data_IF_169124514082
#
_entry.id   IF_169124514082
#
_cell.length_a   1.000
_cell.length_b   1.000
_cell.length_c   1.000
_cell.angle_alpha   90.00
_cell.angle_beta   90.00
_cell.angle_gamma   90.00
#
_symmetry.space_group_name_H-M   'P 1'
#
loop_
_entity.id
_entity.type
_entity.pdbx_description
1 polymer ?
#
# COMPACT_ATOMS: atom_id res chain seq x y z
N UNK A 1 11.65 15.51 -8.92
CA UNK A 1 10.37 15.77 -7.75
C UNK A 1 10.57 15.49 -6.41
N UNK A 2 10.70 16.72 -5.58
CA UNK A 2 10.64 16.01 -4.25
C UNK A 2 9.04 15.92 -3.39
N UNK A 3 9.09 14.82 -3.04
CA UNK A 3 8.24 14.16 -2.19
C UNK A 3 8.39 14.75 -1.13
N UNK A 4 7.40 15.71 -0.74
CA UNK A 4 6.94 16.29 0.42
C UNK A 4 7.36 15.14 1.80
N UNK A 5 7.28 15.72 3.18
CA UNK A 5 7.55 15.19 4.31
C UNK A 5 6.27 13.96 4.31
N UNK A 6 6.26 12.81 4.62
CA UNK A 6 5.56 11.87 5.31
C UNK A 6 4.08 13.10 6.21
N UNK A 7 4.92 14.06 7.41
CA UNK A 7 4.05 14.79 8.31
C UNK A 7 3.09 15.49 7.62
N UNK A 8 3.10 15.47 6.18
CA UNK A 8 1.99 16.51 6.03
C UNK A 8 1.44 16.49 4.77
N UNK A 9 1.49 14.92 4.63
CA UNK A 9 -0.07 14.12 3.36
C UNK A 9 -1.07 14.71 3.98
N UNK A 10 -1.98 14.84 3.29
CA UNK A 10 -3.31 15.09 3.07
C UNK A 10 -3.99 13.44 3.27
N UNK A 11 -3.89 12.76 2.80
CA UNK A 11 -3.81 11.25 3.50
C UNK A 11 -2.68 10.31 3.30
N UNK A 12 -3.47 8.73 3.51
CA UNK A 12 -2.84 7.85 3.72
C UNK A 12 -3.60 7.29 3.01
N UNK A 13 -3.17 6.89 1.50
CA UNK A 13 -3.72 5.80 0.74
C UNK A 13 -3.08 4.28 0.46
N UNK A 14 -3.97 4.16 0.87
CA UNK A 14 -3.83 2.40 0.85
C UNK A 14 -3.94 1.80 -0.36
N UNK A 15 -2.89 1.40 -1.49
CA UNK A 15 -3.47 0.64 -2.40
C UNK A 15 -3.18 -0.80 -2.65
N UNK A 16 -4.01 -2.15 -2.66
CA UNK A 16 -4.11 -3.39 -2.74
C UNK A 16 -4.45 -3.32 -4.19
N UNK A 17 -3.32 -4.33 -4.30
CA UNK A 17 -3.09 -4.46 -6.33
C UNK A 17 -3.81 -5.27 -6.55
N UNK A 18 -3.83 -5.45 -8.34
CA UNK A 18 -4.78 -6.59 -9.06
C UNK A 18 -4.06 -7.90 -9.00
N UNK A 19 -4.70 -8.69 -9.66
CA UNK A 19 -4.59 -10.48 -9.86
C UNK A 19 -2.96 -10.74 -10.76
N UNK A 20 -2.94 -9.82 -11.56
CA UNK A 20 -1.97 -9.62 -12.53
C UNK A 20 -0.39 -8.77 -12.28
N UNK A 21 0.28 -9.46 -11.46
CA UNK A 21 1.73 -9.00 -10.73
C UNK A 21 1.91 -8.60 -9.27
N UNK A 22 2.65 -8.08 -9.53
CA UNK A 22 2.90 -7.19 -8.15
C UNK A 22 3.09 -5.89 -7.72
N UNK A 23 2.89 -5.66 -6.70
CA UNK A 23 2.97 -4.17 -6.25
C UNK A 23 3.60 -3.16 -6.77
N UNK A 24 5.03 -3.43 -7.15
CA UNK A 24 5.88 -2.68 -8.40
C UNK A 24 5.45 -2.90 -9.53
N UNK A 25 4.64 -3.55 -10.38
CA UNK A 25 3.65 -3.86 -11.58
C UNK A 25 2.87 -2.67 -11.70
N UNK A 26 2.29 -2.45 -10.27
CA UNK A 26 1.00 -1.55 -10.53
C UNK A 26 1.46 -0.11 -9.42
N UNK A 27 2.99 -0.24 -9.56
CA UNK A 27 3.27 1.48 -9.38
C UNK A 27 2.77 2.56 -10.35
N UNK A 28 2.64 2.32 -11.44
CA UNK A 28 2.44 3.10 -12.45
C UNK A 28 1.02 3.97 -12.35
N UNK A 29 0.25 3.14 -11.53
CA UNK A 29 -1.39 3.21 -11.41
C UNK A 29 -1.32 4.08 -10.45
N UNK A 30 -0.55 4.68 -9.10
CA UNK A 30 -0.78 5.59 -7.93
C UNK A 30 0.58 6.63 -8.17
N UNK A 31 1.30 6.20 -8.75
CA UNK A 31 2.60 7.23 -8.78
C UNK A 31 2.50 8.50 -8.82
N UNK A 32 1.49 9.30 -9.23
CA UNK A 32 0.96 10.41 -9.26
C UNK A 32 0.75 11.01 -7.90
N UNK A 33 0.01 10.18 -6.83
CA UNK A 33 -0.60 10.32 -5.69
C UNK A 33 0.46 11.08 -4.77
N UNK A 34 1.83 10.83 -4.75
CA UNK A 34 2.79 11.41 -4.06
C UNK A 34 3.04 12.97 -4.53
N UNK A 35 2.41 13.49 -5.58
CA UNK A 35 2.83 14.60 -6.19
C UNK A 35 1.63 15.25 -5.95
N UNK A 36 0.72 14.78 -5.47
CA UNK A 36 -0.50 15.65 -4.48
C UNK A 36 -0.52 15.46 -3.74
N UNK A 37 0.71 14.97 -2.68
CA UNK A 37 0.38 15.03 -1.27
C UNK A 37 0.06 14.25 -0.55
N UNK A 38 -0.04 12.88 -1.50
CA UNK A 38 -0.74 11.66 -0.51
C UNK A 38 0.67 11.00 -0.45
N UNK A 39 0.59 9.96 0.97
CA UNK A 39 1.37 9.04 1.50
C UNK A 39 0.31 7.90 0.86
N UNK A 40 1.44 6.74 0.19
CA UNK A 40 0.77 5.51 -0.47
C UNK A 40 1.60 4.53 -0.02
N UNK A 41 0.46 3.57 0.33
CA UNK A 41 1.13 2.37 1.58
C UNK A 41 0.82 1.36 0.19
N UNK A 42 1.80 0.69 0.04
CA UNK A 42 1.98 -0.59 -1.22
C UNK A 42 2.19 -1.79 -0.63
N UNK A 43 1.85 -2.96 -1.24
CA UNK A 43 1.79 -3.91 -0.20
C UNK A 43 1.82 -5.40 -1.46
N UNK A 44 2.24 -6.57 -1.26
CA UNK A 44 2.31 -7.70 -2.09
C UNK A 44 1.18 -8.39 -1.38
N UNK A 45 0.34 -8.93 -1.88
CA UNK A 45 -0.51 -10.28 -1.25
C UNK A 45 0.75 -11.42 -0.78
N UNK A 46 0.11 -12.18 -0.15
CA UNK A 46 0.59 -13.62 -0.07
C UNK A 46 0.81 -14.27 -1.54
N UNK A 47 2.09 -14.61 -1.75
CA UNK A 47 2.04 -15.43 -3.17
C UNK A 47 2.49 -14.88 -3.98
N UNK A 48 2.27 -13.20 -4.17
CA UNK A 48 2.63 -12.40 -5.35
C UNK A 48 4.38 -11.71 -4.41
N UNK A 49 4.82 -11.23 -5.77
CA UNK A 49 5.91 -10.38 -5.59
C UNK A 49 7.46 -10.85 -4.90
N UNK A 50 7.24 -10.24 -3.44
CA UNK A 50 8.17 -11.10 -2.22
C UNK A 50 7.61 -11.41 -1.17
N UNK A 51 6.54 -11.59 -1.14
CA UNK A 51 5.67 -11.93 -0.01
C UNK A 51 5.16 -14.07 -0.28
N UNK A 52 5.48 -14.25 1.14
CA UNK A 52 5.57 -15.79 0.41
C UNK A 52 4.32 -16.63 1.30
N UNK A 53 4.24 -17.73 1.27
CA UNK A 53 2.56 -17.94 0.98
C UNK A 53 1.52 -18.59 -0.26
N UNK A 54 0.51 -19.07 -0.32
CA UNK A 54 -0.67 -19.20 -1.53
C UNK A 54 -1.47 -18.16 -1.16
N UNK A 55 -2.08 -17.50 -2.00
CA UNK A 55 -3.18 -16.64 -3.12
C UNK A 55 -4.47 -17.54 -2.03
N UNK A 56 -5.65 -16.80 -1.59
CA UNK A 56 -6.86 -17.72 -1.13
C UNK A 56 -7.55 -16.32 -1.16
N UNK A 57 -9.35 -15.98 -1.31
CA UNK A 57 -9.65 -15.07 -1.11
C UNK A 57 -9.63 -14.35 0.29
N UNK A 58 -9.94 -15.93 1.67
CA UNK A 58 -9.58 -15.22 2.91
C UNK A 58 -8.64 -14.81 2.93
N UNK A 59 -7.14 -14.87 2.73
CA UNK A 59 -5.97 -14.74 2.72
C UNK A 59 -5.51 -13.40 2.10
N UNK A 60 -6.30 -13.03 1.20
CA UNK A 60 -5.70 -11.75 0.47
C UNK A 60 -6.63 -10.84 1.48
N UNK A 61 -7.92 -10.88 1.93
CA UNK A 61 -8.22 -9.70 3.11
C UNK A 61 -8.07 -9.85 3.96
N UNK A 62 -7.39 -10.90 5.08
CA UNK A 62 -6.38 -10.66 6.08
C UNK A 62 -5.21 -10.07 5.70
N UNK A 63 -4.63 -10.21 4.55
CA UNK A 63 -3.43 -9.33 3.91
C UNK A 63 -3.49 -7.67 4.11
N UNK A 64 -5.06 -7.51 3.20
CA UNK A 64 -5.41 -6.75 3.42
C UNK A 64 -6.09 -5.78 5.12
N UNK A 65 -6.25 -6.30 5.90
CA UNK A 65 -6.66 -5.80 7.15
C UNK A 65 -5.37 -5.93 8.11
N UNK A 66 -4.43 -6.36 7.54
CA UNK A 66 -3.17 -6.65 8.15
C UNK A 66 -2.12 -4.89 8.06
N UNK A 67 -2.44 -4.68 6.26
CA UNK A 67 -1.81 -3.76 5.77
C UNK A 67 -2.49 -2.07 6.68
N UNK A 68 -3.83 -2.47 6.58
CA UNK A 68 -4.91 -1.38 7.41
C UNK A 68 -4.26 -1.39 9.00
N UNK A 69 -4.01 -2.04 9.26
CA UNK A 69 -3.36 -2.44 11.24
C UNK A 69 -2.02 -1.93 11.22
N UNK A 70 -1.04 -1.45 10.05
CA UNK A 70 0.09 -1.47 9.76
C UNK A 70 0.25 0.35 9.88
N UNK A 71 -0.68 0.48 8.92
CA UNK A 71 -0.67 2.05 8.45
C UNK A 71 -1.33 2.75 9.38
N UNK A 72 -2.65 2.27 10.45
CA UNK A 72 -2.98 2.98 11.62
C UNK A 72 -2.08 3.16 13.31
N UNK A 73 -1.21 2.38 12.94
CA UNK A 73 -0.07 2.45 14.16
C UNK A 73 1.08 2.91 13.81
N UNK A 74 1.09 3.41 12.76
CA UNK A 74 2.54 4.52 12.32
C UNK A 74 2.76 6.28 12.94
N UNK A 75 3.27 6.23 13.21
CA UNK A 75 3.35 7.55 14.29
C UNK A 75 3.44 8.67 13.17
N UNK A 76 3.49 8.95 12.06
CA UNK A 76 3.34 9.75 11.31
C UNK A 76 1.88 9.84 10.30
N UNK A 77 1.07 8.92 10.79
CA UNK A 77 -0.18 9.47 10.17
C UNK A 77 -0.89 9.46 11.36
N UNK A 78 -1.86 10.39 10.81
CA UNK A 78 -3.05 10.99 11.68
C UNK A 78 -4.55 9.64 11.57
N UNK A 79 -4.86 9.26 12.54
CA UNK A 79 -5.69 7.62 12.34
C UNK A 79 -7.39 8.63 11.80
#
# INVERSE_FOLDING_TARGET
SSTGPADNAIATIIHAHGNAGNMSAHWPLVSWLPERNFNVFMFDYRGFGKSKGTPSQAGLLDDTQSAINVVRHRSDVNP
#
